data_IF_230332029758
#
_entry.id   IF_230332029758
#
_cell.length_a   1.000
_cell.length_b   1.000
_cell.length_c   1.000
_cell.angle_alpha   90.00
_cell.angle_beta   90.00
_cell.angle_gamma   90.00
#
_symmetry.space_group_name_H-M   'P 1'
#
loop_
_entity.id
_entity.type
_entity.pdbx_description
1 polymer ?
#
# COMPACT_ATOMS: atom_id res chain seq x y z
N UNK A 1 28.97 -5.18 -18.23
CA UNK A 1 28.16 -6.34 -18.47
C UNK A 1 27.68 -6.24 -16.90
N UNK A 2 26.58 -5.70 -16.93
CA UNK A 2 25.86 -5.11 -15.43
C UNK A 2 24.91 -6.58 -15.04
N UNK A 3 25.29 -7.60 -14.67
CA UNK A 3 24.78 -8.66 -14.40
C UNK A 3 24.18 -8.33 -13.04
N UNK A 4 22.66 -8.07 -12.91
CA UNK A 4 21.94 -8.11 -11.83
C UNK A 4 21.30 -9.56 -11.50
N UNK A 5 21.73 -9.87 -9.65
CA UNK A 5 20.63 -10.75 -9.50
C UNK A 5 19.87 -10.32 -8.67
N UNK A 6 18.29 -10.76 -8.95
CA UNK A 6 16.71 -10.45 -8.86
C UNK A 6 16.09 -11.27 -9.86
N UNK A 7 16.44 -12.65 -10.20
CA UNK A 7 15.61 -13.62 -10.61
C UNK A 7 15.04 -13.25 -12.00
N UNK A 8 14.29 -14.23 -12.96
CA UNK A 8 14.22 -14.47 -14.19
C UNK A 8 13.63 -12.58 -14.18
N UNK A 9 14.47 -11.82 -15.54
CA UNK A 9 13.50 -10.58 -15.72
C UNK A 9 13.07 -11.25 -16.98
N UNK A 10 11.55 -10.82 -16.79
CA UNK A 10 10.70 -10.93 -18.05
C UNK A 10 10.89 -9.66 -18.97
N UNK A 11 11.96 -9.93 -19.78
CA UNK A 11 12.54 -8.88 -20.66
C UNK A 11 11.71 -8.86 -22.26
N UNK A 12 10.44 -9.73 -22.28
CA UNK A 12 9.29 -9.36 -23.44
C UNK A 12 7.79 -9.03 -23.07
N UNK A 13 7.13 -7.92 -22.97
CA UNK A 13 6.16 -8.07 -22.49
C UNK A 13 5.34 -7.88 -23.82
N UNK A 14 4.74 -7.68 -24.68
CA UNK A 14 3.88 -7.72 -25.91
C UNK A 14 2.11 -7.54 -25.33
N UNK A 15 1.34 -6.86 -25.30
CA UNK A 15 0.08 -6.35 -25.17
C UNK A 15 -0.76 -7.65 -25.99
N UNK A 16 -1.88 -8.14 -25.43
CA UNK A 16 -2.63 -8.85 -25.95
C UNK A 16 -3.40 -8.74 -27.02
N UNK A 17 -3.44 -9.04 -28.18
CA UNK A 17 -4.66 -8.16 -29.45
C UNK A 17 -6.12 -9.16 -29.20
N UNK A 18 -7.47 -8.51 -29.71
CA UNK A 18 -8.26 -9.42 -29.51
C UNK A 18 -8.68 -10.04 -30.70
N UNK A 19 -9.47 -10.82 -31.06
CA UNK A 19 -9.70 -11.79 -32.28
C UNK A 19 -9.77 -11.06 -33.62
N UNK A 20 -9.79 -9.66 -33.60
CA UNK A 20 -10.21 -8.35 -34.51
C UNK A 20 -8.66 -7.66 -35.14
N UNK A 21 -7.29 -8.12 -34.29
CA UNK A 21 -5.87 -7.73 -34.14
C UNK A 21 -5.85 -6.22 -33.77
N UNK A 22 -6.69 -5.77 -33.32
CA UNK A 22 -6.83 -4.85 -32.29
C UNK A 22 -6.46 -4.38 -30.47
N UNK A 23 -5.31 -3.98 -29.79
CA UNK A 23 -5.19 -4.50 -28.70
C UNK A 23 -6.46 -4.28 -27.91
N UNK A 24 -6.04 -4.97 -26.70
CA UNK A 24 -7.12 -5.35 -26.01
C UNK A 24 -6.87 -4.23 -25.04
N UNK A 25 -7.84 -3.16 -24.73
CA UNK A 25 -7.94 -2.03 -23.78
C UNK A 25 -8.49 -2.27 -22.39
N UNK A 26 -7.78 -2.31 -21.19
CA UNK A 26 -8.46 -3.16 -20.26
C UNK A 26 -10.06 -2.20 -19.75
N UNK A 27 -10.97 -2.56 -19.07
CA UNK A 27 -11.97 -1.79 -18.75
C UNK A 27 -11.70 -0.63 -18.25
N UNK A 28 -11.94 0.92 -18.15
CA UNK A 28 -11.72 1.61 -17.09
C UNK A 28 -12.61 1.55 -16.35
N UNK A 29 -12.01 1.29 -14.64
CA UNK A 29 -13.00 1.56 -13.91
C UNK A 29 -14.02 2.67 -13.95
N UNK A 30 -15.62 2.08 -13.68
CA UNK A 30 -16.36 3.08 -13.33
C UNK A 30 -16.13 4.16 -11.96
N UNK A 31 -15.91 5.41 -12.34
CA UNK A 31 -16.26 6.29 -11.16
C UNK A 31 -17.10 5.53 -9.97
N UNK A 32 -16.66 5.21 -8.79
CA UNK A 32 -17.76 5.21 -7.94
C UNK A 32 -18.47 6.23 -6.99
N UNK A 33 -19.94 5.82 -8.27
CA UNK A 33 -20.77 6.89 -6.99
C UNK A 33 -20.25 7.14 -5.79
N UNK A 34 -20.01 8.47 -5.34
CA UNK A 34 -20.39 8.78 -3.67
C UNK A 34 -21.82 8.53 -3.14
N UNK A 35 -22.04 7.52 -2.51
CA UNK A 35 -23.43 7.25 -1.41
C UNK A 35 -22.84 8.63 -0.66
N UNK A 36 -24.03 9.04 -0.69
CA UNK A 36 -25.05 10.17 0.15
C UNK A 36 -24.59 9.81 0.93
N UNK A 37 -24.15 11.40 1.97
CA UNK A 37 -23.94 11.72 3.10
C UNK A 37 -25.73 11.59 3.86
N UNK A 38 -25.35 10.32 5.14
CA UNK A 38 -26.44 10.13 5.95
C UNK A 38 -26.11 11.23 6.94
N UNK A 39 -27.17 11.94 7.48
CA UNK A 39 -27.49 12.73 8.50
C UNK A 39 -26.48 12.13 9.23
N UNK A 40 -25.61 13.02 10.58
CA UNK A 40 -24.54 12.34 11.26
C UNK A 40 -25.68 12.35 12.78
N UNK A 41 -26.40 11.47 13.14
CA UNK A 41 -26.88 11.26 14.33
C UNK A 41 -25.97 10.97 15.51
N UNK A 42 -25.39 12.10 16.54
CA UNK A 42 -24.35 12.24 17.21
C UNK A 42 -25.19 11.74 18.41
N UNK A 43 -24.68 10.34 18.54
CA UNK A 43 -24.79 9.37 20.04
C UNK A 43 -22.85 9.20 20.34
N UNK A 44 -22.79 10.00 22.00
CA UNK A 44 -21.52 9.90 21.89
C UNK A 44 -21.38 9.48 23.51
N UNK A 45 -20.59 7.98 22.95
CA UNK A 45 -19.31 7.29 23.28
C UNK A 45 -18.97 6.42 22.38
N UNK A 46 -17.56 6.20 22.56
CA UNK A 46 -16.95 5.66 21.39
C UNK A 46 -17.01 5.66 20.17
N UNK A 47 -15.94 6.95 19.65
CA UNK A 47 -15.17 6.83 18.66
C UNK A 47 -14.23 6.10 18.04
N UNK A 48 -14.90 5.03 17.26
CA UNK A 48 -14.54 3.26 17.11
C UNK A 48 -13.37 3.80 15.94
N UNK A 49 -12.18 3.99 17.06
CA UNK A 49 -10.87 4.09 16.06
C UNK A 49 -10.67 2.94 15.48
N UNK A 50 -10.78 3.92 14.11
CA UNK A 50 -10.11 2.27 12.92
C UNK A 50 -8.99 2.06 13.21
N UNK A 51 -8.12 1.04 14.03
CA UNK A 51 -6.96 0.85 14.43
C UNK A 51 -6.52 -0.02 12.74
N UNK A 52 -5.37 0.65 12.52
CA UNK A 52 -4.63 0.11 11.43
C UNK A 52 -3.87 -1.46 11.23
N UNK A 53 -4.19 -1.94 10.68
CA UNK A 53 -3.96 -3.35 10.63
C UNK A 53 -2.11 -3.33 10.38
N UNK A 54 -1.54 -4.23 11.37
CA UNK A 54 -0.34 -4.22 11.60
C UNK A 54 0.63 -4.26 9.85
N UNK A 55 -0.02 -4.60 9.00
CA UNK A 55 0.65 -5.24 7.58
C UNK A 55 0.60 -3.73 7.27
N UNK A 56 -0.78 -3.23 7.29
CA UNK A 56 -0.99 -1.66 6.67
C UNK A 56 -0.37 -0.68 6.92
N UNK A 57 -0.49 -0.50 8.65
CA UNK A 57 0.71 0.36 9.16
C UNK A 57 2.31 0.28 8.59
N UNK A 58 2.67 -1.01 8.63
CA UNK A 58 4.11 -0.83 8.39
C UNK A 58 4.09 -0.76 7.10
N UNK A 59 3.42 -1.25 5.66
CA UNK A 59 3.44 -0.82 4.26
C UNK A 59 3.72 0.90 4.26
N UNK A 60 2.51 1.49 4.87
CA UNK A 60 2.35 2.87 4.70
C UNK A 60 3.42 3.88 5.35
N UNK A 61 4.56 3.51 6.25
CA UNK A 61 5.28 3.47 6.85
C UNK A 61 6.85 3.48 5.79
N UNK A 62 6.98 2.38 5.31
CA UNK A 62 7.68 1.91 4.25
C UNK A 62 7.34 3.03 3.09
N UNK A 63 6.24 3.60 2.36
CA UNK A 63 6.51 4.43 1.70
C UNK A 63 6.84 5.61 1.90
N UNK A 64 6.48 6.43 2.81
CA UNK A 64 6.94 7.37 4.12
C UNK A 64 8.80 7.55 3.49
N UNK A 65 8.90 7.05 4.45
CA UNK A 65 10.88 6.12 4.42
C UNK A 65 11.71 6.45 2.69
N UNK A 66 11.04 5.51 2.00
CA UNK A 66 11.17 5.67 0.71
C UNK A 66 11.12 7.10 0.14
N UNK A 67 10.12 7.97 0.20
CA UNK A 67 9.93 9.34 -0.16
C UNK A 67 10.81 10.16 1.14
N UNK A 68 10.65 10.49 1.42
CA UNK A 68 11.67 11.30 2.89
C UNK A 68 12.83 11.23 2.91
N UNK A 69 13.54 10.18 2.63
CA UNK A 69 14.81 9.32 2.87
C UNK A 69 15.57 8.57 1.84
N UNK A 70 15.32 8.66 0.54
CA UNK A 70 15.89 7.96 -0.24
C UNK A 70 17.10 7.13 -0.33
N UNK A 71 17.97 7.66 0.60
CA UNK A 71 19.45 7.59 0.58
C UNK A 71 19.18 6.09 2.08
N UNK A 72 18.46 5.94 2.64
CA UNK A 72 18.66 4.90 3.40
C UNK A 72 18.75 3.24 2.82
N UNK A 73 19.27 2.65 3.60
CA UNK A 73 19.55 1.37 2.88
C UNK A 73 18.20 0.19 3.49
N UNK A 74 18.32 -0.46 2.78
CA UNK A 74 17.27 -1.87 2.70
C UNK A 74 17.32 -1.92 4.27
N UNK A 75 18.52 -2.47 5.08
CA UNK A 75 19.31 -2.90 6.41
C UNK A 75 18.32 -1.80 7.63
N UNK A 76 18.41 -0.50 7.57
CA UNK A 76 18.24 0.82 7.85
C UNK A 76 16.30 0.49 7.69
N UNK A 77 15.92 0.21 6.92
CA UNK A 77 14.43 0.58 6.82
C UNK A 77 14.03 -0.55 7.67
N UNK A 78 14.09 -2.05 7.57
CA UNK A 78 13.88 -3.08 8.02
C UNK A 78 13.70 -2.55 9.25
N UNK A 79 15.55 -2.19 10.07
CA UNK A 79 15.39 -2.32 11.78
C UNK A 79 14.68 -0.94 11.63
N UNK A 80 14.01 0.03 11.51
CA UNK A 80 12.97 1.34 11.99
C UNK A 80 12.20 0.96 11.73
N UNK A 81 11.25 -0.06 10.63
CA UNK A 81 10.19 -0.53 10.64
C UNK A 81 9.92 -1.63 11.36
N UNK A 82 10.81 -2.42 12.03
CA UNK A 82 10.47 -3.46 13.40
C UNK A 82 10.38 -2.36 14.59
N UNK A 83 11.12 -1.36 14.59
CA UNK A 83 10.86 -0.38 15.85
C UNK A 83 9.76 0.68 16.01
N UNK A 84 9.36 0.70 15.27
CA UNK A 84 8.01 1.16 14.71
C UNK A 84 6.86 0.10 14.79
N UNK A 85 6.90 -0.94 14.57
CA UNK A 85 5.74 -1.91 14.44
C UNK A 85 5.52 -2.07 16.17
N UNK A 86 6.85 -2.34 17.29
CA UNK A 86 6.77 -2.88 18.32
C UNK A 86 6.07 -1.39 18.96
N UNK A 87 6.51 0.01 18.97
CA UNK A 87 5.91 0.92 19.50
C UNK A 87 4.66 0.77 19.14
N UNK A 88 4.02 0.99 17.95
CA UNK A 88 2.42 1.46 17.45
C UNK A 88 1.46 -0.01 18.40
N UNK A 89 1.95 -1.27 18.18
CA UNK A 89 1.72 -2.32 19.23
C UNK A 89 1.50 -1.79 20.74
N UNK A 90 2.63 -1.56 21.13
CA UNK A 90 2.27 -1.45 22.69
C UNK A 90 1.46 0.29 22.93
N UNK A 91 1.21 0.73 21.63
CA UNK A 91 0.11 2.03 22.00
C UNK A 91 -1.42 1.58 21.88
N UNK A 92 -1.54 0.41 21.27
CA UNK A 92 -2.78 -0.01 20.98
C UNK A 92 -3.20 0.90 19.08
N UNK A 93 -2.00 1.22 18.71
CA UNK A 93 -2.22 2.21 17.55
C UNK A 93 -2.72 0.53 15.88
N UNK A 94 -1.90 -0.74 16.21
CA UNK A 94 -2.43 -1.50 15.56
C UNK A 94 -2.86 -2.81 16.20
N UNK A 95 -3.69 -3.24 15.32
CA UNK A 95 -4.69 -4.79 16.38
C UNK A 95 -3.17 -5.43 15.77
N UNK A 96 -3.63 -6.54 16.94
CA UNK A 96 -2.78 -7.76 16.86
C UNK A 96 -2.99 -8.81 16.08
#
# INVERSE_FOLDING_TARGET
>A
MEDGDRGLKASSVRLAEGADGTPLTPPRPAPAASAAAVPRQVDSDDSLCDVLGAAEFIGEVTEVLLQAAPSLTGEQILQIRGGLAGFAKSRGWTES
#
